data_IF_031916097759
#
_entry.id   IF_031916097759
#
_cell.length_a   1.000
_cell.length_b   1.000
_cell.length_c   1.000
_cell.angle_alpha   90.00
_cell.angle_beta   90.00
_cell.angle_gamma   90.00
#
_symmetry.space_group_name_H-M   'P 1'
#
loop_
_entity.id
_entity.type
_entity.pdbx_description
1 polymer ?
#
# COMPACT_ATOMS: atom_id res chain seq x y z
N UNK A 1 -24.10 -82.11 41.13
CA UNK A 1 -24.22 -80.87 41.26
C UNK A 1 -24.53 -80.21 39.70
N UNK A 2 -25.56 -80.24 39.03
CA UNK A 2 -26.86 -79.30 39.71
C UNK A 2 -26.31 -77.90 39.03
N UNK A 3 -26.99 -77.19 38.31
CA UNK A 3 -28.39 -77.48 37.14
C UNK A 3 -29.06 -76.06 36.97
N UNK A 4 -29.60 -76.42 35.51
CA UNK A 4 -30.94 -75.47 35.05
C UNK A 4 -30.55 -73.83 34.83
N UNK A 5 -30.95 -73.47 33.40
CA UNK A 5 -31.69 -73.13 32.58
C UNK A 5 -31.72 -72.24 31.53
N UNK A 6 -32.12 -71.62 30.51
CA UNK A 6 -33.61 -72.80 30.06
C UNK A 6 -33.40 -72.60 28.10
N UNK A 7 -34.32 -72.03 27.33
CA UNK A 7 -34.44 -71.82 26.03
C UNK A 7 -35.31 -70.52 25.45
N UNK A 8 -36.12 -70.47 24.45
CA UNK A 8 -36.02 -70.90 23.06
C UNK A 8 -36.09 -69.85 22.11
N UNK A 9 -35.78 -69.55 20.34
CA UNK A 9 -36.37 -70.29 19.43
C UNK A 9 -36.09 -70.48 18.13
N UNK A 10 -36.22 -71.49 17.98
CA UNK A 10 -36.27 -71.80 16.01
C UNK A 10 -35.58 -71.50 14.90
N UNK A 11 -34.85 -71.77 14.04
CA UNK A 11 -34.41 -72.53 13.05
C UNK A 11 -35.25 -73.41 12.00
N UNK A 12 -36.18 -72.90 10.82
CA UNK A 12 -36.52 -74.30 10.19
C UNK A 12 -37.54 -73.68 9.10
N UNK A 13 -37.57 -73.91 7.92
CA UNK A 13 -36.58 -74.99 6.98
C UNK A 13 -37.27 -75.44 5.68
N UNK A 14 -36.63 -75.52 4.43
CA UNK A 14 -37.08 -75.56 3.12
C UNK A 14 -37.94 -74.58 2.42
N UNK A 15 -37.59 -74.61 1.17
CA UNK A 15 -37.53 -75.56 -0.06
C UNK A 15 -37.69 -75.07 -1.75
N UNK A 16 -36.95 -75.68 -2.42
CA UNK A 16 -36.76 -75.11 -4.06
C UNK A 16 -38.53 -75.36 -4.72
N UNK A 17 -38.91 -73.99 -5.07
CA UNK A 17 -39.16 -74.41 -6.83
C UNK A 17 -39.88 -72.86 -7.11
N UNK A 18 -38.95 -72.69 -8.35
CA UNK A 18 -39.66 -71.94 -9.24
C UNK A 18 -40.84 -71.16 -9.50
N UNK A 19 -40.99 -69.98 -10.10
CA UNK A 19 -42.30 -69.27 -10.48
C UNK A 19 -41.91 -67.64 -10.87
N UNK A 20 -41.74 -67.38 -12.15
CA UNK A 20 -41.05 -65.57 -12.03
C UNK A 20 -42.08 -64.90 -11.94
N UNK A 21 -41.91 -63.65 -12.31
CA UNK A 21 -41.04 -62.42 -12.58
C UNK A 21 -40.97 -61.35 -12.27
N UNK A 22 -40.34 -60.21 -12.45
CA UNK A 22 -40.08 -58.82 -12.66
C UNK A 22 -39.92 -58.45 -11.34
N UNK A 23 -38.47 -57.71 -11.85
CA UNK A 23 -38.25 -56.27 -10.34
C UNK A 23 -36.91 -55.72 -11.19
N UNK A 24 -36.88 -54.38 -11.64
CA UNK A 24 -36.25 -53.37 -12.54
C UNK A 24 -34.54 -53.43 -12.00
N UNK A 25 -34.10 -53.60 -13.30
CA UNK A 25 -32.54 -53.35 -13.22
C UNK A 25 -32.15 -52.31 -12.20
N UNK A 26 -30.86 -52.25 -11.65
CA UNK A 26 -30.24 -51.28 -11.43
C UNK A 26 -29.51 -50.49 -12.03
N UNK A 27 -30.44 -49.01 -12.17
CA UNK A 27 -29.41 -47.69 -12.63
C UNK A 27 -28.36 -47.48 -11.75
N UNK A 28 -27.02 -47.83 -12.56
CA UNK A 28 -25.82 -46.61 -11.58
C UNK A 28 -26.17 -45.28 -12.19
N UNK A 29 -26.14 -44.73 -10.78
CA UNK A 29 -26.63 -43.00 -10.91
C UNK A 29 -25.54 -42.46 -11.47
N UNK A 30 -25.13 -42.12 -12.59
CA UNK A 30 -24.00 -41.07 -12.99
C UNK A 30 -23.84 -39.66 -12.47
N UNK A 31 -24.25 -39.57 -11.71
CA UNK A 31 -24.01 -37.66 -10.56
C UNK A 31 -22.57 -37.30 -10.33
N UNK A 32 -21.37 -37.75 -11.97
CA UNK A 32 -20.43 -36.67 -12.21
C UNK A 32 -20.79 -35.82 -12.65
N UNK A 33 -21.18 -34.29 -11.71
CA UNK A 33 -21.73 -33.33 -12.37
C UNK A 33 -20.66 -32.34 -12.85
N UNK A 34 -20.81 -33.23 -14.24
CA UNK A 34 -19.29 -32.54 -15.37
C UNK A 34 -20.12 -30.80 -15.69
N UNK A 35 -19.02 -30.22 -14.98
CA UNK A 35 -18.98 -28.48 -14.96
C UNK A 35 -18.93 -28.54 -16.47
N UNK A 36 -20.08 -28.23 -17.11
CA UNK A 36 -19.77 -27.71 -18.76
C UNK A 36 -19.53 -26.58 -18.85
N UNK A 37 -17.68 -26.56 -19.12
CA UNK A 37 -17.43 -25.18 -18.88
C UNK A 37 -17.65 -24.17 -20.31
N UNK A 38 -18.56 -23.43 -20.38
CA UNK A 38 -19.24 -22.88 -21.71
C UNK A 38 -18.08 -22.34 -22.28
N UNK A 39 -17.39 -22.96 -23.45
CA UNK A 39 -16.45 -22.45 -24.50
C UNK A 39 -16.39 -20.99 -24.82
N UNK A 40 -17.49 -20.37 -24.91
CA UNK A 40 -17.87 -19.39 -25.35
C UNK A 40 -17.41 -18.61 -24.47
N UNK A 41 -17.79 -18.16 -22.93
CA UNK A 41 -17.77 -17.64 -21.70
C UNK A 41 -16.28 -17.89 -21.91
N UNK A 42 -15.64 -18.89 -21.31
CA UNK A 42 -14.65 -18.65 -20.92
C UNK A 42 -13.34 -18.22 -21.90
N UNK A 43 -13.59 -17.92 -23.46
CA UNK A 43 -13.04 -17.26 -24.44
C UNK A 43 -13.32 -15.64 -24.29
N UNK A 44 -15.11 -15.10 -23.92
CA UNK A 44 -14.89 -13.67 -23.48
C UNK A 44 -14.36 -13.36 -22.21
N UNK A 45 -14.44 -14.14 -21.00
CA UNK A 45 -13.30 -13.65 -19.91
C UNK A 45 -12.09 -13.25 -19.84
N UNK A 46 -11.39 -14.51 -21.38
CA UNK A 46 -9.93 -14.20 -21.82
C UNK A 46 -9.64 -13.01 -22.44
N UNK A 47 -10.57 -12.46 -23.29
CA UNK A 47 -10.44 -11.45 -24.18
C UNK A 47 -10.93 -10.18 -22.82
N UNK A 48 -11.63 -10.37 -22.23
CA UNK A 48 -11.99 -9.31 -21.11
C UNK A 48 -10.61 -8.89 -20.30
N UNK A 49 -10.33 -10.26 -19.59
CA UNK A 49 -8.89 -9.93 -18.95
C UNK A 49 -7.77 -9.26 -19.77
N UNK A 50 -7.78 -9.73 -20.89
CA UNK A 50 -6.37 -9.29 -21.88
C UNK A 50 -6.57 -7.89 -22.12
N UNK A 51 -7.47 -7.65 -22.89
CA UNK A 51 -7.99 -6.17 -22.93
C UNK A 51 -7.57 -5.30 -21.51
N UNK A 52 -8.35 -5.87 -19.91
CA UNK A 52 -8.27 -4.98 -18.77
C UNK A 52 -6.80 -4.93 -18.79
N UNK A 53 -5.87 -6.14 -18.82
CA UNK A 53 -3.95 -6.14 -18.52
C UNK A 53 -3.73 -4.94 -19.56
N UNK A 54 -4.08 -5.06 -20.51
CA UNK A 54 -3.52 -4.28 -21.65
C UNK A 54 -3.91 -2.62 -21.49
N UNK A 55 -5.02 -2.51 -21.00
CA UNK A 55 -5.49 -1.38 -20.14
C UNK A 55 -4.74 -0.51 -18.85
N UNK A 56 -4.32 -1.67 -18.62
CA UNK A 56 -3.71 -0.75 -16.73
C UNK A 56 -2.24 -0.79 -17.80
N UNK A 57 -1.57 -1.79 -18.36
CA UNK A 57 -0.46 -1.47 -19.10
C UNK A 57 -0.60 -0.43 -19.90
N UNK A 58 -1.33 0.37 -20.40
CA UNK A 58 -1.37 1.71 -21.50
C UNK A 58 -1.33 2.69 -20.27
N UNK A 59 -2.19 2.80 -19.07
CA UNK A 59 -2.53 3.27 -17.82
C UNK A 59 -0.93 3.76 -17.44
N UNK A 60 -0.33 2.40 -17.01
CA UNK A 60 1.19 3.10 -16.73
C UNK A 60 2.34 3.38 -17.97
N UNK A 61 2.18 2.82 -19.02
CA UNK A 61 2.92 3.37 -19.88
C UNK A 61 2.81 5.62 -20.24
N UNK A 62 1.05 6.07 -19.98
CA UNK A 62 1.04 6.75 -19.62
C UNK A 62 1.35 7.72 -18.88
N UNK A 63 1.42 7.26 -17.64
CA UNK A 63 1.87 7.74 -16.33
C UNK A 63 3.56 8.05 -16.28
N UNK A 64 4.16 7.15 -17.00
CA UNK A 64 5.49 6.65 -17.16
C UNK A 64 5.99 8.03 -18.13
N UNK A 65 5.40 8.05 -19.60
CA UNK A 65 5.96 9.11 -20.46
C UNK A 65 5.13 10.10 -20.69
N UNK A 66 4.18 11.05 -19.02
CA UNK A 66 3.56 12.22 -19.09
C UNK A 66 4.51 12.91 -19.33
N UNK A 67 4.62 13.79 -20.50
CA UNK A 67 5.15 15.11 -21.09
C UNK A 67 4.90 15.76 -20.05
N UNK A 68 5.31 16.17 -18.33
CA UNK A 68 4.33 17.39 -17.58
C UNK A 68 5.59 17.94 -17.29
N UNK A 69 6.08 19.22 -17.81
CA UNK A 69 7.03 20.42 -17.39
C UNK A 69 7.63 20.76 -15.80
N UNK A 70 8.53 20.01 -15.31
CA UNK A 70 8.40 20.21 -13.75
C UNK A 70 9.75 21.23 -14.10
N UNK A 71 9.87 22.21 -13.13
CA UNK A 71 11.04 23.66 -13.39
C UNK A 71 11.96 22.80 -12.19
N UNK A 72 11.68 21.90 -11.15
CA UNK A 72 12.68 21.95 -10.70
C UNK A 72 13.64 20.61 -11.16
N UNK A 73 13.39 19.93 -11.67
CA UNK A 73 14.16 18.70 -12.39
C UNK A 73 15.28 19.22 -13.02
N UNK A 74 15.65 20.21 -13.63
CA UNK A 74 17.11 20.58 -14.09
C UNK A 74 17.89 20.82 -13.23
N UNK A 75 17.40 21.90 -12.24
CA UNK A 75 18.29 22.17 -11.29
C UNK A 75 18.51 20.92 -10.23
N UNK A 76 17.87 20.27 -9.65
CA UNK A 76 18.27 18.46 -9.33
C UNK A 76 18.95 17.83 -10.26
N UNK A 77 19.20 17.75 -11.55
CA UNK A 77 20.12 17.30 -12.24
C UNK A 77 20.93 17.82 -12.75
N UNK A 78 21.13 19.49 -12.56
CA UNK A 78 22.92 20.16 -12.51
C UNK A 78 23.22 20.41 -10.87
N UNK A 79 22.53 20.42 -10.13
CA UNK A 79 23.19 20.17 -8.33
C UNK A 79 23.62 18.81 -8.59
N UNK A 80 22.81 17.63 -8.77
CA UNK A 80 23.82 16.46 -8.85
C UNK A 80 24.72 16.18 -9.75
N UNK A 81 25.17 17.07 -11.16
CA UNK A 81 25.93 17.06 -11.79
C UNK A 81 27.40 17.77 -11.12
N UNK A 82 26.81 19.23 -10.12
CA UNK A 82 28.00 19.74 -9.67
C UNK A 82 28.44 18.69 -8.30
N UNK A 83 27.64 17.79 -7.64
CA UNK A 83 28.31 16.92 -6.76
C UNK A 83 29.09 16.13 -6.85
N UNK A 84 28.47 15.46 -7.95
CA UNK A 84 29.44 14.44 -8.67
C UNK A 84 31.43 14.54 -9.24
N UNK A 85 30.49 16.06 -9.89
CA UNK A 85 32.31 16.57 -10.47
C UNK A 85 32.76 17.25 -9.31
N UNK A 86 32.69 17.54 -8.14
CA UNK A 86 33.37 18.43 -6.84
C UNK A 86 33.45 17.36 -5.87
N UNK A 87 33.04 15.96 -5.88
CA UNK A 87 33.17 15.45 -4.63
C UNK A 87 32.39 15.66 -3.21
N UNK A 88 31.95 16.87 -3.14
CA UNK A 88 31.16 17.61 -2.03
C UNK A 88 30.03 17.90 -2.49
N UNK A 89 29.16 18.08 -1.31
CA UNK A 89 27.62 18.79 -0.95
C UNK A 89 27.80 20.29 -1.08
N UNK A 90 27.31 21.18 -2.22
CA UNK A 90 27.38 22.60 -2.14
C UNK A 90 26.56 23.06 -1.21
N UNK A 91 27.13 24.08 -0.13
CA UNK A 91 26.36 24.56 0.75
C UNK A 91 26.47 26.16 0.45
N UNK A 92 26.63 26.54 -0.72
CA UNK A 92 26.77 28.04 -1.35
C UNK A 92 25.56 27.84 -2.64
N UNK A 93 24.53 29.07 -2.57
CA UNK A 93 23.63 28.70 -3.64
C UNK A 93 24.28 29.41 -5.04
N UNK A 94 24.50 28.79 -5.57
CA UNK A 94 25.40 29.18 -6.76
C UNK A 94 24.82 29.60 -8.49
N UNK A 95 23.28 29.23 -7.95
CA UNK A 95 22.72 29.77 -9.51
C UNK A 95 21.18 30.66 -8.90
N UNK A 96 20.70 30.80 -7.69
CA UNK A 96 20.29 31.80 -7.77
C UNK A 96 20.58 33.50 -8.02
N UNK A 97 19.91 33.97 -8.83
CA UNK A 97 19.95 35.11 -9.46
C UNK A 97 20.22 36.49 -7.98
N UNK A 98 19.65 35.94 -6.92
CA UNK A 98 19.68 37.50 -5.97
C UNK A 98 20.38 37.00 -5.09
N UNK A 99 20.41 35.58 -4.22
CA UNK A 99 20.94 35.48 -3.00
C UNK A 99 22.23 34.57 -3.54
N UNK A 100 23.15 34.73 -4.54
CA UNK A 100 23.98 34.38 -4.89
C UNK A 100 25.12 34.13 -3.65
N UNK A 101 25.93 32.75 -3.98
CA UNK A 101 27.03 32.63 -2.28
C UNK A 101 26.33 32.68 -1.21
N UNK A 102 24.89 32.61 -1.01
CA UNK A 102 24.06 32.90 0.48
C UNK A 102 24.32 30.85 0.82
N UNK A 103 24.45 31.01 1.96
CA UNK A 103 24.09 29.16 2.82
C UNK A 103 23.01 28.64 2.75
N UNK A 104 22.97 27.63 1.90
CA UNK A 104 21.62 26.97 1.27
C UNK A 104 22.16 25.59 1.89
N UNK A 105 21.06 24.67 2.64
CA UNK A 105 21.08 23.18 2.80
C UNK A 105 19.92 22.67 1.76
N UNK A 106 21.23 22.10 0.91
CA UNK A 106 20.38 20.80 -0.01
C UNK A 106 20.35 19.87 0.88
N UNK A 107 18.76 19.58 0.90
CA UNK A 107 18.59 18.64 1.57
C UNK A 107 18.16 17.39 0.73
N UNK A 108 18.18 17.17 -0.52
CA UNK A 108 17.62 16.66 -1.60
C UNK A 108 18.94 16.02 -2.16
N UNK A 109 19.86 16.22 -1.34
CA UNK A 109 21.61 16.13 -2.16
C UNK A 109 21.40 14.62 -2.92
N UNK A 110 21.08 13.45 -2.51
CA UNK A 110 21.01 12.18 -2.76
C UNK A 110 20.05 11.78 -4.40
N UNK A 111 19.03 12.88 -3.90
CA UNK A 111 18.01 13.08 -5.29
C UNK A 111 18.64 13.11 -6.51
N UNK A 112 19.33 14.59 -6.17
CA UNK A 112 19.75 15.38 -7.07
C UNK A 112 21.30 14.11 -7.89
N UNK A 113 22.30 13.68 -7.04
CA UNK A 113 23.44 12.91 -7.48
C UNK A 113 22.32 11.33 -8.39
N UNK A 114 21.13 11.41 -8.03
CA UNK A 114 20.26 10.27 -8.59
C UNK A 114 19.70 10.85 -9.79
N UNK A 115 19.18 12.17 -10.02
CA UNK A 115 18.87 12.66 -11.59
C UNK A 115 19.90 12.73 -12.02
N UNK A 116 21.19 13.26 -11.86
CA UNK A 116 22.40 13.22 -12.72
C UNK A 116 22.61 11.91 -13.10
N UNK A 117 22.78 10.69 -12.38
CA UNK A 117 23.58 9.52 -12.75
C UNK A 117 22.70 8.63 -14.01
N UNK A 118 21.22 9.07 -13.83
CA UNK A 118 20.39 8.95 -14.45
C UNK A 118 20.20 9.43 -16.15
N UNK A 119 20.62 10.71 -15.99
CA UNK A 119 20.61 11.93 -17.08
C UNK A 119 21.88 11.46 -17.64
N UNK A 120 23.20 11.33 -17.24
CA UNK A 120 24.46 10.56 -17.96
C UNK A 120 24.51 9.61 -18.26
N UNK A 121 23.37 8.25 -17.93
CA UNK A 121 23.29 7.03 -18.54
C UNK A 121 22.52 6.76 -19.54
N UNK A 122 21.22 7.58 -19.45
CA UNK A 122 20.44 7.26 -20.67
C UNK A 122 19.57 8.63 -21.19
N UNK A 123 20.24 10.08 -20.50
CA UNK A 123 19.53 11.49 -20.79
C UNK A 123 18.11 11.72 -20.39
N UNK A 124 17.11 12.39 -20.97
CA UNK A 124 15.88 12.49 -20.53
C UNK A 124 14.94 10.91 -20.56
N UNK A 125 15.74 9.99 -21.15
CA UNK A 125 14.38 8.80 -21.35
C UNK A 125 15.51 8.01 -20.45
N UNK A 126 16.43 7.98 -19.55
CA UNK A 126 17.02 7.78 -18.52
C UNK A 126 16.11 8.14 -17.09
N UNK A 127 15.99 9.37 -17.18
CA UNK A 127 15.07 10.25 -16.24
C UNK A 127 13.46 9.65 -15.74
N UNK A 128 12.74 9.14 -17.33
CA UNK A 128 11.37 8.88 -17.35
C UNK A 128 11.42 7.19 -17.26
N UNK A 129 12.52 6.34 -17.91
CA UNK A 129 12.70 5.31 -17.08
C UNK A 129 12.94 5.02 -15.98
N UNK A 130 13.29 5.68 -14.83
CA UNK A 130 13.65 5.72 -13.69
C UNK A 130 12.18 6.02 -12.96
N UNK A 131 11.74 7.29 -13.35
CA UNK A 131 10.06 7.48 -12.62
C UNK A 131 9.09 6.31 -13.16
N UNK A 132 9.38 5.73 -14.23
CA UNK A 132 8.43 4.00 -14.13
C UNK A 132 8.84 3.03 -13.34
N UNK A 133 10.09 3.28 -13.35
CA UNK A 133 10.41 2.00 -12.10
C UNK A 133 10.05 2.30 -10.90
N UNK A 134 10.21 3.55 -10.20
CA UNK A 134 9.85 4.06 -8.95
C UNK A 134 8.13 3.74 -8.53
N UNK A 135 7.34 4.47 -10.13
CA UNK A 135 5.76 3.74 -10.27
C UNK A 135 6.11 2.60 -10.03
N UNK A 136 6.56 1.96 -10.56
CA UNK A 136 6.41 0.56 -10.61
C UNK A 136 6.27 -0.39 -9.14
N UNK A 137 7.83 -0.38 -8.84
CA UNK A 137 7.98 -0.62 -7.55
C UNK A 137 7.18 0.12 -6.11
N UNK A 138 6.32 1.12 -5.98
CA UNK A 138 5.12 1.72 -5.31
C UNK A 138 3.86 1.36 -5.68
N UNK A 139 3.49 0.80 -6.93
CA UNK A 139 2.38 -0.27 -7.31
C UNK A 139 2.82 -2.03 -6.27
N UNK A 140 4.13 -2.38 -6.99
CA UNK A 140 4.29 -3.76 -6.29
C UNK A 140 4.09 -3.89 -4.95
N UNK A 141 4.77 -2.42 -3.92
CA UNK A 141 4.33 -2.56 -2.91
C UNK A 141 2.76 -2.31 -2.50
N UNK A 142 1.82 -1.68 -3.07
CA UNK A 142 0.51 -1.54 -2.46
C UNK A 142 -0.39 -2.50 -2.98
N UNK A 143 0.05 -3.87 -4.53
CA UNK A 143 -0.89 -4.56 -4.34
C UNK A 143 -0.86 -5.84 -3.43
N UNK A 144 0.49 -6.01 -2.95
CA UNK A 144 0.47 -7.36 -1.82
C UNK A 144 -0.52 -7.19 -0.56
N UNK A 145 -0.48 -5.54 -0.01
CA UNK A 145 -2.10 -5.75 0.86
C UNK A 145 -3.34 -6.45 0.35
N UNK A 146 -3.86 -5.59 -0.97
CA UNK A 146 -5.15 -5.95 -1.90
C UNK A 146 -4.91 -7.39 -1.92
N UNK A 147 -3.88 -8.08 -2.43
CA UNK A 147 -3.93 -9.56 -2.58
C UNK A 147 -4.12 -10.53 -1.49
N UNK A 148 -3.56 -10.19 -0.30
CA UNK A 148 -3.90 -10.59 0.74
C UNK A 148 -4.94 -10.55 1.78
N UNK A 149 -5.59 -9.36 1.57
CA UNK A 149 -7.10 -9.50 1.56
C UNK A 149 -8.09 -9.93 0.62
N UNK A 150 -7.51 -10.98 0.24
CA UNK A 150 -8.31 -11.33 -1.23
C UNK A 150 -8.82 -10.45 -2.09
N UNK A 151 -8.64 -9.59 -2.62
CA UNK A 151 -9.09 -8.80 -3.95
C UNK A 151 -8.28 -9.46 -5.17
N UNK A 152 -9.16 -10.22 -6.38
CA UNK A 152 -9.18 -10.68 -7.33
C UNK A 152 -8.40 -9.62 -8.01
N UNK A 153 -8.33 -9.71 -9.70
CA UNK A 153 -7.16 -9.02 -10.86
C UNK A 153 -8.23 -7.53 -10.88
N UNK A 154 -9.18 -8.00 -11.42
CA UNK A 154 -9.94 -6.48 -11.83
C UNK A 154 -10.26 -6.06 -10.54
N UNK A 155 -10.62 -6.59 -9.17
CA UNK A 155 -11.03 -5.26 -8.44
C UNK A 155 -9.86 -4.66 -7.42
N UNK A 156 -8.46 -5.17 -6.99
CA UNK A 156 -7.17 -5.14 -7.24
C UNK A 156 -6.82 -3.90 -7.70
N UNK A 157 -7.20 -4.20 -9.10
CA UNK A 157 -6.15 -3.68 -10.04
C UNK A 157 -7.23 -1.76 -9.93
N UNK A 158 -8.88 -2.12 -10.01
CA UNK A 158 -9.44 -0.91 -10.22
C UNK A 158 -8.68 0.12 -8.92
N UNK A 159 -8.57 -0.85 -7.44
CA UNK A 159 -8.77 -0.20 -6.25
C UNK A 159 -7.08 0.72 -6.32
N UNK A 160 -6.03 0.00 -7.32
CA UNK A 160 -5.01 0.39 -7.75
C UNK A 160 -5.13 1.72 -8.10
N UNK A 161 -5.60 1.62 -9.70
CA UNK A 161 -5.78 2.94 -10.85
C UNK A 161 -6.56 4.09 -9.67
N UNK A 162 -7.59 3.59 -9.18
CA UNK A 162 -8.11 5.31 -8.05
C UNK A 162 -6.98 5.78 -7.15
N UNK A 163 -6.31 4.78 -6.98
CA UNK A 163 -5.36 5.28 -5.73
C UNK A 163 -4.01 6.27 -6.66
N UNK A 164 -3.59 5.61 -7.94
CA UNK A 164 -2.90 6.20 -8.73
C UNK A 164 -3.70 7.57 -9.32
N UNK A 165 -4.76 7.64 -9.38
CA UNK A 165 -5.27 8.84 -9.65
C UNK A 165 -5.19 10.16 -8.51
N UNK A 166 -5.61 9.39 -7.03
CA UNK A 166 -5.40 10.36 -6.29
C UNK A 166 -4.27 10.98 -6.08
N UNK A 167 -2.83 9.92 -6.26
CA UNK A 167 -1.88 10.27 -6.25
C UNK A 167 -0.82 11.38 -7.63
N UNK A 168 -1.93 11.70 -8.37
CA UNK A 168 -1.63 11.73 -10.01
C UNK A 168 -0.67 13.27 -9.86
N UNK A 169 -0.52 13.51 -9.40
CA UNK A 169 0.28 15.13 -9.29
C UNK A 169 1.80 15.28 -8.96
N UNK A 170 1.65 13.99 -7.93
CA UNK A 170 2.80 13.79 -8.08
C UNK A 170 3.98 12.12 -7.94
N UNK A 171 3.03 12.02 -9.10
CA UNK A 171 3.29 10.40 -10.39
C UNK A 171 3.78 10.54 -11.63
N UNK A 172 3.19 11.63 -12.25
CA UNK A 172 3.28 12.23 -12.92
C UNK A 172 4.40 12.84 -14.04
N UNK A 173 5.17 13.79 -12.57
CA UNK A 173 6.44 14.38 -12.94
C UNK A 173 7.32 13.66 -11.61
N UNK A 174 8.53 14.20 -12.11
CA UNK A 174 9.78 13.34 -11.75
C UNK A 174 10.07 14.61 -10.63
N UNK A 175 9.60 14.19 -9.44
CA UNK A 175 9.85 14.65 -8.00
C UNK A 175 10.77 13.43 -6.92
N UNK A 176 10.89 14.41 -5.98
CA UNK A 176 11.79 13.35 -4.61
C UNK A 176 10.81 13.13 -3.65
N UNK A 177 9.84 14.18 -4.00
CA UNK A 177 8.13 13.14 -2.75
C UNK A 177 7.98 11.53 -3.85
N UNK A 178 7.98 11.49 -5.19
CA UNK A 178 7.82 10.07 -5.49
C UNK A 178 8.12 9.26 -4.34
N UNK A 179 9.71 9.37 -3.79
CA UNK A 179 10.39 8.35 -2.81
C UNK A 179 9.39 8.64 -1.74
N UNK A 180 8.77 9.37 -1.05
CA UNK A 180 8.10 9.30 0.22
C UNK A 180 6.66 8.79 0.02
N UNK A 181 6.43 8.28 -1.58
CA UNK A 181 5.07 7.58 -1.15
C UNK A 181 5.92 5.69 -1.08
N UNK A 182 7.00 6.09 -1.79
CA UNK A 182 7.68 4.65 -1.76
C UNK A 182 8.17 4.24 -0.25
N UNK A 183 8.69 5.00 0.19
CA UNK A 183 8.85 4.35 1.66
C UNK A 183 8.02 4.80 2.41
N UNK A 184 7.45 6.03 2.68
CA UNK A 184 5.83 5.72 3.47
C UNK A 184 5.31 4.51 3.17
N UNK A 185 4.81 3.64 2.02
CA UNK A 185 4.14 2.40 1.28
C UNK A 185 5.20 1.55 2.47
N UNK A 186 6.40 1.34 2.11
CA UNK A 186 7.36 0.32 2.85
C UNK A 186 6.96 0.39 4.47
N UNK A 187 7.37 2.00 5.11
CA UNK A 187 7.06 1.58 6.15
C UNK A 187 5.50 1.08 6.36
N UNK A 188 4.45 1.53 5.92
CA UNK A 188 3.00 1.13 6.55
C UNK A 188 2.86 -0.43 6.58
N UNK A 189 3.71 -0.79 5.43
CA UNK A 189 3.75 -2.36 5.18
C UNK A 189 4.32 -3.27 6.41
N UNK A 190 5.82 -2.18 7.25
CA UNK A 190 6.28 -3.31 8.06
C UNK A 190 5.51 -3.18 9.16
N UNK A 191 4.80 -2.20 9.31
CA UNK A 191 3.80 -1.61 10.78
C UNK A 191 2.90 -2.59 10.75
N UNK A 192 2.44 -2.75 9.82
CA UNK A 192 0.94 -3.71 9.09
C UNK A 192 1.91 -5.00 9.80
N UNK A 193 2.47 -5.82 9.00
CA UNK A 193 3.07 -6.51 9.47
C UNK A 193 3.48 -7.29 11.03
N UNK A 194 3.91 -6.18 11.65
CA UNK A 194 4.05 -6.03 12.96
C UNK A 194 3.21 -6.03 13.88
N UNK A 195 1.96 -5.32 13.37
CA UNK A 195 0.24 -5.82 14.18
C UNK A 195 -0.26 -7.13 14.13
N UNK A 196 0.37 -7.57 12.78
CA UNK A 196 -0.20 -8.64 12.35
C UNK A 196 1.18 -10.39 13.26
N UNK A 197 1.87 -9.40 13.87
CA UNK A 197 2.61 -10.34 14.75
C UNK A 197 4.34 -10.63 14.27
N UNK A 198 4.27 -10.39 12.58
CA UNK A 198 5.93 -10.50 12.41
C UNK A 198 6.86 -9.22 12.58
N UNK A 199 7.12 -8.95 14.15
CA UNK A 199 7.68 -8.10 14.33
C UNK A 199 9.32 -8.19 13.62
N UNK A 200 9.70 -9.38 12.73
CA UNK A 200 11.17 -9.23 12.35
C UNK A 200 11.69 -8.08 11.64
N UNK A 201 10.44 -7.74 10.44
CA UNK A 201 10.80 -6.94 10.17
C UNK A 201 11.08 -5.00 10.48
N UNK A 202 10.90 -4.91 11.46
CA UNK A 202 10.73 -3.38 12.29
C UNK A 202 12.39 -3.05 12.23
N UNK A 203 13.06 -4.03 12.36
CA UNK A 203 14.43 -3.21 11.74
C UNK A 203 15.20 -2.72 10.68
N UNK A 204 14.11 -2.92 9.87
CA UNK A 204 14.50 -2.01 8.54
C UNK A 204 14.09 -0.91 8.45
N UNK A 205 13.02 -0.25 9.32
CA UNK A 205 12.36 0.54 9.66
C UNK A 205 13.90 2.40 9.60
N UNK A 206 14.96 2.12 10.63
CA UNK A 206 16.18 2.59 10.59
C UNK A 206 16.61 2.76 9.10
N UNK A 207 16.93 1.76 8.21
CA UNK A 207 17.33 1.89 7.01
C UNK A 207 16.85 2.29 6.04
N UNK A 208 15.22 2.00 6.49
CA UNK A 208 14.35 2.92 4.85
C UNK A 208 14.88 4.48 5.81
N UNK A 209 14.77 5.00 6.70
CA UNK A 209 14.93 6.53 7.35
C UNK A 209 16.08 7.12 6.99
N UNK A 210 17.30 5.92 6.62
CA UNK A 210 18.36 6.95 6.52
C UNK A 210 18.71 7.34 4.94
N UNK A 211 18.10 6.38 4.15
CA UNK A 211 18.11 7.57 2.72
C UNK A 211 17.11 8.46 2.34
N UNK A 212 16.05 8.07 3.21
CA UNK A 212 14.39 8.56 2.75
C UNK A 212 15.08 10.37 3.34
N UNK A 213 15.59 10.49 4.55
CA UNK A 213 16.24 11.74 5.27
C UNK A 213 17.22 12.72 4.31
N UNK A 214 18.04 12.16 3.49
CA UNK A 214 18.69 12.43 2.43
C UNK A 214 18.13 12.62 0.69
N UNK A 215 17.08 12.12 1.04
CA UNK A 215 15.92 12.06 -0.40
C UNK A 215 14.90 13.53 -0.83
N UNK A 216 14.25 13.43 0.60
CA UNK A 216 12.87 14.40 0.88
C UNK A 216 12.79 14.59 2.05
N UNK A 217 12.41 15.84 2.22
CA UNK A 217 12.28 16.15 3.56
C UNK A 217 10.72 15.51 4.33
N UNK A 218 9.90 14.60 3.27
CA UNK A 218 9.08 13.74 3.40
C UNK A 218 9.33 12.34 4.55
N UNK A 219 10.19 12.03 5.05
CA UNK A 219 10.90 11.36 6.14
C UNK A 219 10.18 11.47 7.44
N UNK A 220 9.85 13.01 7.64
CA UNK A 220 8.82 13.07 8.71
C UNK A 220 7.05 12.38 8.86
N UNK A 221 7.00 12.21 7.33
CA UNK A 221 5.65 11.48 7.80
C UNK A 221 5.92 9.82 8.41
N UNK A 222 6.82 9.03 8.04
CA UNK A 222 7.51 7.92 7.89
C UNK A 222 7.74 7.82 9.51
N UNK A 223 8.51 8.88 10.21
CA UNK A 223 9.05 9.43 11.56
C UNK A 223 7.78 9.44 12.88
N UNK A 224 6.72 10.33 11.93
CA UNK A 224 5.49 10.50 12.22
C UNK A 224 4.38 8.57 12.90
N UNK A 225 4.51 8.25 11.43
CA UNK A 225 3.51 7.27 11.68
C UNK A 225 4.14 5.73 12.56
N UNK A 226 5.90 5.82 12.20
CA UNK A 226 6.30 5.11 13.12
C UNK A 226 6.20 5.18 14.90
N UNK A 227 5.83 6.61 15.06
CA UNK A 227 5.58 7.06 16.72
C UNK A 227 4.24 6.39 16.86
N UNK A 228 2.99 7.40 16.36
CA UNK A 228 1.55 7.09 16.78
C UNK A 228 1.42 5.57 16.47
N UNK A 229 2.25 4.70 15.89
CA UNK A 229 1.59 3.39 15.61
C UNK A 229 2.24 2.83 16.97
N UNK A 230 3.79 3.14 17.29
CA UNK A 230 4.66 2.48 18.72
C UNK A 230 3.94 3.16 20.10
N UNK A 231 3.60 4.16 20.04
CA UNK A 231 2.28 4.62 20.95
C UNK A 231 0.87 3.43 21.48
N UNK A 232 0.40 3.37 20.12
CA UNK A 232 -1.28 2.82 20.17
C UNK A 232 -0.36 0.89 20.66
N UNK A 233 0.25 0.55 19.43
CA UNK A 233 0.22 -0.79 19.90
C UNK A 233 1.06 -0.75 21.31
N UNK A 234 2.06 -0.36 21.99
CA UNK A 234 2.50 -0.49 23.38
C UNK A 234 1.44 -0.45 24.24
N UNK A 235 0.47 0.62 23.92
CA UNK A 235 -1.13 0.52 24.47
C UNK A 235 -1.80 -1.13 24.56
N UNK A 236 -1.94 -1.45 23.37
CA UNK A 236 -2.36 -2.66 22.62
C UNK A 236 -1.81 -4.19 23.78
N UNK A 237 -0.76 -4.26 22.93
CA UNK A 237 0.21 -5.04 24.00
C UNK A 237 0.08 -4.99 25.54
N UNK A 238 0.13 -4.18 25.78
CA UNK A 238 0.40 -4.00 27.55
C UNK A 238 -1.10 -4.25 27.94
N UNK A 239 -1.94 -3.75 27.45
CA UNK A 239 -3.55 -3.98 28.20
C UNK A 239 -3.83 -5.72 27.56
N UNK A 240 -2.86 -6.28 26.92
CA UNK A 240 -3.16 -7.79 26.51
C UNK A 240 -1.90 -8.43 27.49
N UNK A 241 -1.60 -7.87 28.25
CA UNK A 241 -0.56 -8.74 28.86
C UNK A 241 0.62 -9.04 28.30
N UNK A 242 1.14 -8.71 27.21
CA UNK A 242 2.64 -8.95 26.51
C UNK A 242 3.60 -8.74 27.61
N UNK A 243 4.70 -9.58 27.09
CA UNK A 243 5.74 -9.05 27.75
C UNK A 243 6.66 -8.19 27.54
N UNK A 244 7.05 -7.31 28.66
CA UNK A 244 7.24 -5.93 28.62
C UNK A 244 8.73 -5.99 27.39
N UNK A 245 9.60 -6.71 27.24
CA UNK A 245 10.32 -6.85 26.20
C UNK A 245 10.09 -6.69 24.82
N UNK A 246 8.91 -7.23 24.37
CA UNK A 246 7.83 -6.77 23.11
C UNK A 246 7.67 -5.53 22.45
N UNK A 247 7.21 -4.54 24.33
CA UNK A 247 7.23 -3.25 24.43
C UNK A 247 8.34 -2.57 24.09
N UNK A 248 9.53 -2.82 25.05
CA UNK A 248 10.84 -2.28 24.91
C UNK A 248 11.37 -2.17 23.78
N UNK A 249 11.09 -3.72 22.54
CA UNK A 249 11.63 -3.34 21.13
C UNK A 249 10.89 -2.34 20.40
N UNK A 250 9.87 -2.46 20.20
CA UNK A 250 9.14 -0.81 19.64
C UNK A 250 9.58 0.03 20.04
N UNK A 251 10.00 0.75 21.55
CA UNK A 251 10.84 1.70 21.38
C UNK A 251 11.51 1.76 21.09
N UNK A 252 12.74 0.87 21.32
CA UNK A 252 14.15 1.11 20.70
C UNK A 252 14.07 0.99 19.42
N UNK A 253 13.22 0.25 18.45
CA UNK A 253 13.21 0.47 16.94
C UNK A 253 12.90 2.23 16.82
N UNK A 254 11.62 2.32 17.30
CA UNK A 254 11.39 3.98 17.20
C UNK A 254 12.52 4.91 17.63
N UNK A 255 13.29 4.63 18.51
CA UNK A 255 14.74 5.30 19.12
C UNK A 255 15.72 5.45 17.84
N UNK A 256 15.72 4.68 17.73
CA UNK A 256 16.71 4.28 16.60
C UNK A 256 16.29 4.75 15.22
N UNK A 257 15.26 4.58 14.71
CA UNK A 257 14.71 4.99 13.31
C UNK A 257 14.39 6.83 13.73
N UNK A 258 14.43 7.30 14.36
CA UNK A 258 14.63 8.82 14.94
C UNK A 258 16.10 8.91 15.27
N UNK A 259 16.65 8.12 15.45
CA UNK A 259 18.42 8.49 15.10
C UNK A 259 18.67 8.62 13.94
N UNK A 260 17.91 7.53 12.76
CA UNK A 260 18.20 7.51 11.90
C UNK A 260 18.75 8.84 10.69
N UNK A 261 17.47 9.90 11.11
CA UNK A 261 17.37 10.70 10.31
C UNK A 261 18.94 11.77 10.48
N UNK A 262 19.23 11.81 11.64
CA UNK A 262 21.23 12.32 11.62
C UNK A 262 22.21 11.81 10.91
N UNK A 263 21.80 10.66 10.59
CA UNK A 263 22.84 10.18 8.94
C UNK A 263 22.28 10.77 7.76
N UNK A 264 22.75 12.21 7.85
CA UNK A 264 22.98 13.07 6.85
C UNK A 264 23.96 14.27 6.76
N UNK A 265 24.69 14.75 6.12
CA UNK A 265 25.53 15.55 5.87
C UNK A 265 25.51 16.77 6.91
N UNK A 266 24.25 17.09 7.69
CA UNK A 266 24.26 18.32 8.21
C UNK A 266 23.49 18.17 9.51
N UNK A 267 23.34 16.76 9.55
CA UNK A 267 22.66 16.18 10.89
C UNK A 267 21.55 16.69 11.80
N UNK A 268 21.72 17.12 13.13
CA UNK A 268 20.76 17.79 13.03
C UNK A 268 20.02 19.20 12.60
N UNK A 269 21.21 19.63 11.83
CA UNK A 269 20.48 21.30 11.57
C UNK A 269 19.83 20.85 10.27
N UNK A 270 19.68 20.13 9.55
CA UNK A 270 18.30 19.37 8.64
C UNK A 270 16.93 20.28 9.18
N UNK A 271 16.99 19.39 10.16
CA UNK A 271 15.43 19.68 11.21
C UNK A 271 14.90 21.22 11.86
N UNK A 272 16.37 22.15 11.87
CA UNK A 272 16.54 23.36 12.20
C UNK A 272 16.06 24.13 10.53
N UNK A 273 16.52 23.95 9.43
CA UNK A 273 15.81 23.93 8.31
C UNK A 273 14.98 23.92 7.77
N UNK A 274 13.97 22.55 7.80
CA UNK A 274 13.10 21.87 7.45
C UNK A 274 11.79 22.86 8.20
N UNK A 275 12.19 23.08 9.51
CA UNK A 275 10.60 23.69 10.23
C UNK A 275 10.30 24.64 9.65
N UNK A 276 11.30 26.18 9.88
CA UNK A 276 10.91 26.97 8.67
C UNK A 276 10.49 27.44 7.31
N UNK A 277 11.28 26.28 6.15
CA UNK A 277 10.33 26.19 4.99
C UNK A 277 9.42 25.69 5.40
N UNK A 278 8.98 24.62 6.03
CA UNK A 278 7.59 23.95 6.08
C UNK A 278 6.43 25.08 6.42
N UNK A 279 6.66 25.78 7.36
CA UNK A 279 6.01 27.13 7.57
C UNK A 279 5.68 28.08 6.27
N UNK A 280 6.65 28.32 5.42
CA UNK A 280 6.51 29.51 4.42
C UNK A 280 6.03 29.17 3.38
N UNK A 281 6.23 27.52 2.89
CA UNK A 281 6.04 26.83 1.45
C UNK A 281 3.97 27.47 1.39
N UNK A 282 3.39 27.59 2.89
CA UNK A 282 2.02 27.92 2.37
C UNK A 282 1.72 29.25 1.96
N UNK A 283 2.49 29.81 1.94
CA UNK A 283 2.47 31.12 0.95
C UNK A 283 2.77 31.45 -0.19
N UNK A 284 3.76 30.56 -1.32
CA UNK A 284 3.66 30.44 -2.25
C UNK A 284 3.60 29.48 -3.17
N UNK A 285 3.36 27.73 -2.52
CA UNK A 285 3.22 26.74 -3.51
C UNK A 285 2.02 26.33 -2.99
N UNK A 286 0.60 26.18 -3.84
CA UNK A 286 -0.63 26.08 -3.64
C UNK A 286 -1.11 24.53 -3.53
N UNK A 287 0.06 23.80 -3.10
CA UNK A 287 -0.27 22.38 -2.68
C UNK A 287 0.16 22.31 -1.33
N UNK A 288 1.03 23.22 -0.68
CA UNK A 288 0.24 23.31 1.22
C UNK A 288 -0.55 23.99 1.61
N UNK A 289 -1.31 24.42 0.58
CA UNK A 289 -2.51 24.88 1.24
C UNK A 289 -3.63 23.28 1.78
N UNK A 290 -4.42 23.99 2.26
CA UNK A 290 -5.14 22.96 2.92
C UNK A 290 -6.30 22.98 1.42
N UNK A 291 -6.52 21.57 1.57
CA UNK A 291 -7.41 20.67 0.93
C UNK A 291 -8.88 21.55 0.58
N UNK A 292 -9.04 21.85 -0.54
CA UNK A 292 -11.02 22.20 -0.80
C UNK A 292 -11.77 21.26 -1.16
N UNK A 293 -12.63 21.43 -0.44
CA UNK A 293 -13.94 20.00 -0.10
C UNK A 293 -14.46 19.86 -1.50
N UNK A 294 -14.59 21.14 -2.03
CA UNK A 294 -15.15 22.01 -3.35
C UNK A 294 -14.41 21.22 -4.73
N UNK A 295 -12.78 21.06 -4.43
CA UNK A 295 -12.14 20.82 -5.38
C UNK A 295 -12.32 19.55 -5.94
N UNK A 296 -11.69 19.23 -7.33
CA UNK A 296 -11.69 18.19 -7.62
C UNK A 296 -10.99 16.80 -6.44
N UNK A 297 -9.89 17.39 -6.17
CA UNK A 297 -9.25 16.23 -4.68
C UNK A 297 -9.91 16.46 -3.70
N UNK A 298 -10.66 17.42 -3.79
CA UNK A 298 -11.47 17.75 -2.31
C UNK A 298 -13.06 16.27 -2.71
N UNK A 299 -13.59 15.80 -4.13
CA UNK A 299 -14.57 14.61 -4.23
C UNK A 299 -13.52 13.37 -4.01
N UNK A 300 -12.25 13.63 -4.55
CA UNK A 300 -11.20 12.27 -4.51
C UNK A 300 -11.32 11.88 -2.86
N UNK A 301 -10.75 12.83 -2.20
CA UNK A 301 -11.30 13.10 -0.53
C UNK A 301 -11.91 12.69 0.08
N UNK A 302 -13.43 12.77 -0.29
CA UNK A 302 -14.37 12.36 0.11
C UNK A 302 -15.29 11.18 0.01
N UNK A 303 -14.55 10.80 -1.56
CA UNK A 303 -14.40 9.13 -1.99
C UNK A 303 -13.59 8.07 -0.68
N UNK A 304 -12.41 9.19 -0.70
CA UNK A 304 -11.57 8.07 0.80
C UNK A 304 -12.07 8.11 1.80
N UNK A 305 -12.48 9.22 2.04
CA UNK A 305 -13.61 9.39 3.49
C UNK A 305 -14.95 8.43 3.91
N UNK A 306 -16.06 8.38 2.58
CA UNK A 306 -17.12 7.15 2.36
C UNK A 306 -16.37 5.43 2.55
N UNK A 307 -15.62 5.44 1.82
CA UNK A 307 -14.78 4.40 2.08
C UNK A 307 -14.25 4.05 2.75
N UNK A 308 -13.16 5.06 3.71
CA UNK A 308 -12.95 4.19 4.82
C UNK A 308 -14.24 4.14 6.25
N UNK A 309 -15.11 5.15 6.13
CA UNK A 309 -16.22 4.89 6.80
C UNK A 309 -16.81 3.69 6.67
N UNK A 310 -17.42 3.53 5.54
CA UNK A 310 -18.51 2.40 5.28
C UNK A 310 -17.41 1.16 5.32
N UNK A 311 -16.10 1.08 5.21
CA UNK A 311 -15.39 0.03 5.52
C UNK A 311 -15.32 -0.37 6.87
N UNK A 312 -14.56 0.52 8.09
CA UNK A 312 -14.99 0.92 9.56
C UNK A 312 -16.32 0.22 9.87
N UNK A 313 -17.23 0.64 9.70
CA UNK A 313 -18.98 0.48 9.98
C UNK A 313 -18.92 -0.97 10.11
N UNK A 314 -18.67 -1.15 8.82
CA UNK A 314 -20.00 -2.58 8.19
C UNK A 314 -19.39 -3.96 8.08
N UNK A 315 -17.37 -3.85 8.10
CA UNK A 315 -16.92 -4.88 8.13
C UNK A 315 -16.64 -5.88 9.50
N UNK A 316 -16.91 -7.27 9.04
CA UNK A 316 -16.55 -8.22 10.09
C UNK A 316 -15.42 -8.55 10.49
N UNK A 317 -14.34 -7.87 9.84
CA UNK A 317 -13.17 -8.13 10.29
C UNK A 317 -13.07 -7.39 11.65
N UNK A 318 -12.25 -8.04 12.78
CA UNK A 318 -11.20 -7.48 13.61
C UNK A 318 -10.51 -6.24 13.29
N UNK A 319 -11.30 -5.05 13.81
CA UNK A 319 -10.69 -3.20 14.23
C UNK A 319 -9.25 -3.52 14.64
N UNK A 320 -7.94 -3.19 13.76
CA UNK A 320 -6.90 -3.32 14.85
C UNK A 320 -6.94 -1.77 14.95
N UNK A 321 -6.41 -1.44 16.50
CA UNK A 321 -6.78 -0.07 17.06
C UNK A 321 -5.32 0.71 16.88
N UNK A 322 -4.06 0.43 16.47
CA UNK A 322 -3.35 1.37 15.66
C UNK A 322 -3.13 1.55 14.39
N UNK A 323 -4.51 0.66 13.44
CA UNK A 323 -4.73 0.93 12.24
C UNK A 323 -5.92 1.88 12.37
N UNK A 324 -6.57 1.96 12.94
CA UNK A 324 -7.62 2.79 13.16
C UNK A 324 -7.33 4.08 13.53
N UNK A 325 -6.76 4.55 14.48
CA UNK A 325 -6.07 5.99 14.96
C UNK A 325 -5.22 5.94 13.82
N UNK A 326 -4.03 5.42 12.89
CA UNK A 326 -3.50 5.83 11.94
C UNK A 326 -4.49 6.59 10.96
N UNK A 327 -5.28 5.89 10.26
CA UNK A 327 -6.12 6.04 9.04
C UNK A 327 -7.40 7.25 9.22
N UNK A 328 -7.78 7.63 10.83
CA UNK A 328 -8.09 8.27 11.69
C UNK A 328 -7.23 9.90 11.04
N UNK A 329 -5.73 9.82 11.74
CA UNK A 329 -5.28 10.95 11.81
C UNK A 329 -4.87 11.36 10.64
N UNK A 330 -4.70 10.13 9.01
CA UNK A 330 -4.74 10.26 8.03
C UNK A 330 -5.51 11.21 7.29
N UNK A 331 -7.23 11.02 7.66
CA UNK A 331 -8.31 11.62 7.44
C UNK A 331 -7.96 13.16 7.52
N UNK A 332 -7.22 13.76 8.56
CA UNK A 332 -7.33 15.19 9.18
C UNK A 332 -6.14 15.62 8.12
N UNK A 333 -4.67 15.37 7.71
CA UNK A 333 -4.00 15.19 7.25
C UNK A 333 -4.24 16.12 5.64
N UNK A 334 -4.90 15.82 5.03
CA UNK A 334 -5.51 16.57 3.40
C UNK A 334 -5.62 17.87 3.85
N UNK A 335 -6.62 18.04 5.49
CA UNK A 335 -7.37 19.32 5.67
C UNK A 335 -6.27 20.37 6.19
N UNK A 336 -5.06 20.12 6.33
CA UNK A 336 -3.65 20.69 6.86
C UNK A 336 -3.12 21.22 5.21
N UNK A 337 -2.66 19.94 4.44
CA UNK A 337 -1.86 20.45 2.66
C UNK A 337 -2.72 19.79 2.04
N UNK A 338 -3.08 19.94 1.23
CA UNK A 338 -3.44 19.25 -0.02
C UNK A 338 -2.39 17.68 -0.42
N UNK A 339 -1.40 17.80 -0.36
CA UNK A 339 -0.41 16.98 -1.11
C UNK A 339 -0.19 15.89 0.34
N UNK A 340 -0.93 15.77 1.14
CA UNK A 340 -0.99 14.35 2.19
C UNK A 340 -1.91 13.56 1.75
N UNK A 341 -2.94 14.07 0.44
CA UNK A 341 -4.05 13.15 -0.01
C UNK A 341 -3.22 12.25 -0.32
N UNK A 342 -2.71 11.54 -1.02
CA UNK A 342 -1.71 10.76 -1.61
C UNK A 342 -1.08 10.08 -0.36
N UNK A 343 -0.71 10.74 1.13
CA UNK A 343 -0.27 9.57 1.63
C UNK A 343 -1.43 9.03 2.57
N UNK A 344 -2.80 9.46 2.82
CA UNK A 344 -3.84 9.03 3.15
C UNK A 344 -3.86 7.63 2.07
N UNK A 345 -4.22 7.97 0.66
CA UNK A 345 -4.65 6.76 0.02
C UNK A 345 -3.77 5.55 0.26
N UNK A 346 -2.15 5.61 0.35
CA UNK A 346 -1.40 4.63 0.50
C UNK A 346 -2.06 4.49 2.19
N UNK A 347 -1.93 5.66 3.48
CA UNK A 347 -2.34 3.74 4.53
C UNK A 347 -3.52 3.45 4.45
N UNK A 348 -4.77 3.90 3.99
CA UNK A 348 -5.92 3.71 3.89
C UNK A 348 -5.80 2.18 2.78
N UNK A 349 -4.61 1.73 1.61
CA UNK A 349 -4.75 0.51 0.86
C UNK A 349 -4.05 -0.47 1.86
N UNK A 350 -3.31 0.16 2.81
CA UNK A 350 -2.07 -0.96 3.90
C UNK A 350 -3.05 -1.34 4.59
N UNK A 351 -3.73 -0.09 5.33
CA UNK A 351 -4.40 -1.08 6.43
C UNK A 351 -5.47 -1.02 6.66
N UNK A 352 -6.31 -0.67 5.36
CA UNK A 352 -7.79 -0.74 5.35
C UNK A 352 -8.37 -1.42 4.42
N UNK A 353 -7.29 -2.39 3.37
CA UNK A 353 -7.90 -3.99 2.52
C UNK A 353 -8.47 -4.79 3.05
N UNK A 354 -8.37 -5.14 4.10
CA UNK A 354 -8.69 -6.25 4.82
C UNK A 354 -10.41 -6.00 5.10
N UNK A 355 -10.52 -4.57 5.48
CA UNK A 355 -11.92 -3.81 6.04
C UNK A 355 -12.46 -3.48 4.58
N UNK A 356 -11.79 -3.03 3.17
CA UNK A 356 -12.57 -2.83 2.44
C UNK A 356 -13.20 -3.94 1.46
N UNK A 357 -12.23 -5.46 1.36
CA UNK A 357 -12.02 -6.04 0.91
C UNK A 357 -13.70 -6.89 1.76
N UNK A 358 -13.65 -6.77 2.75
CA UNK A 358 -14.76 -7.82 3.79
C UNK A 358 -16.19 -6.93 2.99
N UNK A 359 -16.38 -5.62 3.06
CA UNK A 359 -17.58 -4.92 2.55
C UNK A 359 -18.02 -5.43 1.54
N UNK A 360 -17.21 -4.62 0.52
CA UNK A 360 -17.41 -5.31 -1.19
C UNK A 360 -17.86 -7.01 -1.09
N UNK A 361 -17.28 -7.83 -0.60
CA UNK A 361 -17.86 -9.11 -0.53
C UNK A 361 -19.16 -9.21 0.35
N UNK A 362 -19.63 -8.33 1.16
CA UNK A 362 -21.01 -8.36 1.27
C UNK A 362 -22.19 -7.96 0.68
N UNK A 363 -21.32 -6.66 -0.34
CA UNK A 363 -22.49 -5.87 -1.04
C UNK A 363 -22.31 -6.63 -2.55
N UNK A 364 -21.41 -7.86 -2.88
CA UNK A 364 -21.90 -8.73 -3.93
C UNK A 364 -22.34 -9.48 -3.62
N UNK A 365 -22.35 -10.36 -2.47
CA UNK A 365 -23.57 -11.53 -1.98
C UNK A 365 -25.13 -10.89 -1.62
N UNK A 366 -25.10 -9.42 -1.29
CA UNK A 366 -26.19 -8.80 -0.74
C UNK A 366 -27.09 -8.55 -2.70
N UNK A 367 -26.19 -8.02 -3.51
CA UNK A 367 -26.99 -7.95 -4.87
C UNK A 367 -26.60 -9.41 -5.85
N UNK A 368 -26.65 -10.60 -5.22
CA UNK A 368 -26.34 -11.77 -5.98
C UNK A 368 -25.35 -11.77 -7.46
N UNK A 369 -24.45 -10.50 -7.15
CA UNK A 369 -23.29 -10.62 -7.76
C UNK A 369 -22.60 -11.67 -7.60
N UNK A 370 -21.86 -12.54 -8.54
CA UNK A 370 -20.37 -13.75 -8.61
C UNK A 370 -19.80 -12.75 -7.59
N UNK A 371 -18.95 -13.35 -6.78
CA UNK A 371 -17.79 -13.07 -5.91
C UNK A 371 -16.73 -12.43 -6.42
N UNK A 372 -16.31 -11.96 -6.00
CA UNK A 372 -15.10 -10.86 -6.24
C UNK A 372 -13.63 -11.98 -6.65
N UNK A 373 -13.64 -13.33 -5.44
CA UNK A 373 -13.00 -14.00 -6.17
C UNK A 373 -12.58 -15.37 -7.12
N UNK A 374 -14.02 -14.96 -8.18
CA UNK A 374 -14.64 -15.68 -9.25
C UNK A 374 -13.92 -15.05 -10.32
N UNK A 375 -13.38 -13.78 -10.20
CA UNK A 375 -12.47 -13.47 -11.71
C UNK A 375 -11.69 -13.56 -10.99
N UNK A 376 -10.61 -14.50 -11.47
CA UNK A 376 -9.50 -14.55 -11.53
C UNK A 376 -8.76 -14.12 -12.88
#
# INVERSE_FOLDING_TARGET
>A
MANWRELPCYHAAYGHLAGAPIVMTEAQDMTESSKSSNPFGDRLDRWLNFAFIVGCVAVFVLITFANVAEPDIWGHTRFGEDILRLHQIPTADSYSYVNQGFYCIDHEWLFDVMMASWYHTGGVLGLVLFKGLLVAALVGLLILPLRQAGFGLFSGAFVILFALQVMGPGIVVIRPHLFTYLFFAAVCLILREATLGSTKWLWLLPVIIVPWANIHGGFLSGLSVILIWAIVQSIVLFKAGNRLADIRRIWLVMIVSFAAHLVNPFGARLLEFLVPVIRSMQLEIGEWNPLAISSESGLYYLACCAAMLLSLFFTERKRQPSFVVIMSLMLIAPLTAKRHLALLVIAMLVFGAEHLASVMQQLAKALKLKSFSDFS
#
